data_IF_347203813250
#
_entry.id   IF_347203813250
#
_cell.length_a   1.000
_cell.length_b   1.000
_cell.length_c   1.000
_cell.angle_alpha   90.00
_cell.angle_beta   90.00
_cell.angle_gamma   90.00
#
_symmetry.space_group_name_H-M   'P 1'
#
loop_
_entity.id
_entity.type
_entity.pdbx_description
1 polymer ?
#
# COMPACT_ATOMS: atom_id res chain seq x y z
N UNK A 1 -1.93 4.87 11.65
CA UNK A 1 -3.16 5.02 12.47
C UNK A 1 -3.86 3.83 11.64
N UNK A 2 -4.21 3.68 9.89
CA UNK A 2 -5.02 2.72 9.19
C UNK A 2 -4.55 1.44 9.58
N UNK A 3 -3.46 0.80 9.98
CA UNK A 3 -3.08 -0.82 10.43
C UNK A 3 -3.48 -1.09 11.15
N UNK A 4 -3.85 -0.47 12.61
CA UNK A 4 -3.93 -0.54 13.83
C UNK A 4 -5.58 -0.45 13.93
N UNK A 5 -6.50 0.87 13.35
CA UNK A 5 -7.35 1.17 14.15
C UNK A 5 -8.75 1.61 12.77
N UNK A 6 -7.88 1.06 11.62
CA UNK A 6 -8.38 1.25 10.24
C UNK A 6 -9.28 2.58 9.46
N UNK A 7 -8.73 3.76 10.40
CA UNK A 7 -9.05 4.79 9.97
C UNK A 7 -8.22 5.72 8.71
N UNK A 8 -8.69 5.85 7.85
CA UNK A 8 -8.30 6.08 6.59
C UNK A 8 -7.29 7.36 6.96
N UNK A 9 -6.70 7.82 5.72
CA UNK A 9 -5.43 8.63 5.83
C UNK A 9 -5.99 9.93 5.98
N UNK A 10 -7.33 10.30 5.06
CA UNK A 10 -7.75 11.73 5.43
C UNK A 10 -7.85 12.21 6.58
N UNK A 11 -9.11 11.39 7.39
CA UNK A 11 -9.59 10.87 8.83
C UNK A 11 -8.64 11.26 9.77
N UNK A 12 -7.27 11.03 9.17
CA UNK A 12 -6.27 10.51 10.41
C UNK A 12 -5.42 11.95 10.03
N UNK A 13 -5.58 12.60 8.52
CA UNK A 13 -4.89 13.98 8.97
C UNK A 13 -6.16 15.34 9.86
N UNK A 14 -7.31 15.13 9.13
CA UNK A 14 -8.06 15.68 9.57
C UNK A 14 -8.23 15.97 11.70
N UNK A 15 -8.20 14.68 12.06
CA UNK A 15 -7.92 14.45 13.35
C UNK A 15 -6.57 15.23 13.88
N UNK A 16 -5.51 15.01 13.19
CA UNK A 16 -4.39 15.69 13.64
C UNK A 16 -4.31 17.24 13.26
N UNK A 17 -4.82 17.16 12.63
CA UNK A 17 -5.51 18.97 12.28
C UNK A 17 -5.85 19.32 13.51
N UNK A 18 -6.98 18.75 13.90
CA UNK A 18 -7.71 19.06 15.29
C UNK A 18 -7.15 19.53 16.32
N UNK A 19 -6.16 18.05 16.34
CA UNK A 19 -5.37 18.28 17.72
C UNK A 19 -4.01 18.93 17.49
N UNK A 20 -3.59 19.58 16.64
CA UNK A 20 -2.34 20.97 16.45
C UNK A 20 -3.27 21.81 16.44
N UNK A 21 -4.46 22.44 16.16
CA UNK A 21 -5.51 23.53 16.65
C UNK A 21 -6.31 23.56 17.99
N UNK A 22 -5.84 22.35 18.62
CA UNK A 22 -6.11 22.06 20.19
C UNK A 22 -4.61 22.33 21.32
N UNK A 23 -3.54 22.58 20.38
CA UNK A 23 -2.56 22.89 20.82
C UNK A 23 -1.75 21.72 21.42
N UNK A 24 -2.36 20.13 21.13
CA UNK A 24 -1.76 19.00 21.64
C UNK A 24 -1.13 18.40 21.46
N UNK A 25 -0.59 18.56 20.03
CA UNK A 25 0.48 18.16 18.81
C UNK A 25 1.50 19.08 18.25
N UNK A 26 2.00 18.90 17.77
CA UNK A 26 3.07 20.19 17.02
C UNK A 26 2.27 19.77 15.45
N UNK A 27 2.54 20.42 14.34
CA UNK A 27 2.05 20.92 13.01
C UNK A 27 2.23 19.37 12.47
N UNK A 28 1.13 18.76 12.15
CA UNK A 28 0.90 17.53 11.37
C UNK A 28 1.37 17.24 9.98
N UNK A 29 1.35 18.26 9.03
CA UNK A 29 1.87 18.53 7.72
C UNK A 29 3.92 18.52 7.66
N UNK A 30 4.38 17.37 7.80
CA UNK A 30 5.31 17.37 7.95
C UNK A 30 6.16 16.14 6.92
N UNK A 31 7.38 16.05 6.60
CA UNK A 31 7.90 14.60 6.29
C UNK A 31 9.24 14.32 7.43
N UNK A 32 9.48 15.58 7.94
CA UNK A 32 10.85 15.17 9.26
C UNK A 32 10.52 14.10 10.42
N UNK A 33 11.49 12.97 10.15
CA UNK A 33 11.43 12.02 11.18
C UNK A 33 12.75 12.70 12.56
N UNK A 34 12.43 13.71 12.72
CA UNK A 34 13.57 14.69 13.54
C UNK A 34 13.00 15.13 14.57
N UNK A 35 13.80 14.92 15.78
CA UNK A 35 13.00 15.49 16.69
C UNK A 35 14.37 16.71 17.63
N UNK A 36 14.17 17.80 17.12
CA UNK A 36 15.52 18.25 17.48
C UNK A 36 15.61 19.08 18.86
N UNK A 37 16.63 18.60 19.72
CA UNK A 37 16.31 19.47 21.26
C UNK A 37 15.91 20.38 21.53
N UNK A 38 16.00 21.43 20.54
CA UNK A 38 15.43 22.65 20.82
C UNK A 38 13.76 22.80 21.25
N UNK A 39 13.21 21.35 20.86
CA UNK A 39 12.04 21.21 21.60
C UNK A 39 11.73 21.25 23.28
N UNK A 40 12.64 20.83 24.02
CA UNK A 40 12.90 20.36 25.32
C UNK A 40 12.02 19.24 25.75
N UNK A 41 12.43 18.38 25.56
CA UNK A 41 11.98 17.33 25.53
C UNK A 41 11.60 16.88 26.93
N UNK A 42 12.25 17.21 27.73
CA UNK A 42 12.27 16.57 29.26
C UNK A 42 10.75 16.81 30.19
N UNK A 43 10.57 18.55 29.63
CA UNK A 43 9.54 18.63 30.28
C UNK A 43 8.16 18.15 29.08
N UNK A 44 7.84 18.10 28.38
CA UNK A 44 7.14 17.24 27.38
C UNK A 44 6.88 16.00 28.04
N UNK A 45 7.98 15.30 27.95
CA UNK A 45 7.80 13.79 28.87
C UNK A 45 7.28 13.99 30.38
N UNK A 46 7.36 14.89 30.69
CA UNK A 46 7.33 14.77 32.57
C UNK A 46 5.44 15.35 32.50
N UNK A 47 5.29 16.31 32.00
CA UNK A 47 3.41 16.42 31.40
C UNK A 47 2.81 15.36 31.34
N UNK A 48 3.60 14.90 30.30
CA UNK A 48 2.78 13.09 29.59
C UNK A 48 3.12 12.43 30.44
N UNK A 49 3.86 12.12 31.22
CA UNK A 49 3.76 10.78 32.91
C UNK A 49 2.82 11.35 33.81
N UNK A 50 1.82 12.52 33.57
CA UNK A 50 1.04 12.68 34.49
C UNK A 50 -0.72 12.18 34.30
N UNK A 51 -0.21 11.64 32.84
CA UNK A 51 -1.44 10.70 32.19
C UNK A 51 -1.13 9.41 33.03
N UNK A 52 -1.89 8.67 33.62
CA UNK A 52 -1.79 7.40 33.95
C UNK A 52 -1.25 6.45 33.00
N UNK A 53 -1.75 6.56 32.10
CA UNK A 53 -1.59 5.94 30.83
C UNK A 53 0.17 5.34 30.32
N UNK A 54 0.46 6.63 30.45
CA UNK A 54 1.94 6.96 30.37
C UNK A 54 2.93 6.63 31.42
N UNK A 55 2.48 6.96 32.74
CA UNK A 55 3.72 7.44 33.99
C UNK A 55 4.48 6.57 34.27
N UNK A 56 4.15 4.99 33.55
CA UNK A 56 5.72 4.01 33.75
C UNK A 56 6.76 4.14 33.31
N UNK A 57 6.46 4.92 31.81
CA UNK A 57 7.30 4.61 31.06
C UNK A 57 8.14 6.07 30.66
N UNK A 58 7.25 7.60 30.82
CA UNK A 58 8.17 8.72 31.29
C UNK A 58 8.72 8.89 32.49
N UNK A 59 8.68 7.82 33.50
CA UNK A 59 9.54 7.57 34.57
C UNK A 59 10.89 6.91 34.43
N UNK A 60 10.75 5.89 33.45
CA UNK A 60 11.56 5.23 32.89
C UNK A 60 12.73 5.81 32.04
N UNK A 61 12.26 7.03 31.00
CA UNK A 61 12.63 7.86 30.22
C UNK A 61 13.34 8.99 30.94
N UNK A 62 12.55 9.33 31.76
CA UNK A 62 13.19 10.63 32.90
C UNK A 62 14.27 10.16 33.36
N UNK A 63 14.95 8.51 34.23
CA UNK A 63 15.98 8.53 34.52
C UNK A 63 17.56 8.48 33.73
N UNK A 64 17.11 8.67 32.37
CA UNK A 64 18.33 8.78 31.78
C UNK A 64 18.65 9.72 31.74
N UNK A 65 20.55 10.26 31.94
CA UNK A 65 20.69 11.60 32.40
C UNK A 65 20.18 12.58 30.94
N UNK A 66 20.97 11.96 29.47
CA UNK A 66 20.45 12.83 28.59
C UNK A 66 19.12 12.08 27.57
N UNK A 67 18.40 12.91 27.28
CA UNK A 67 17.19 12.51 26.15
C UNK A 67 17.70 12.57 24.59
N UNK A 68 17.88 11.54 24.68
CA UNK A 68 18.45 11.40 22.91
C UNK A 68 17.36 10.54 21.95
N UNK A 69 16.11 11.05 20.99
CA UNK A 69 15.12 10.37 20.27
C UNK A 69 16.12 9.47 19.38
N UNK A 70 15.69 8.17 19.09
CA UNK A 70 16.11 7.92 17.58
C UNK A 70 15.61 8.26 16.65
N UNK A 71 16.16 8.99 16.00
CA UNK A 71 15.23 9.42 15.08
C UNK A 71 15.70 9.25 13.58
N UNK A 72 14.61 9.25 12.52
CA UNK A 72 14.43 8.71 11.07
C UNK A 72 15.43 9.27 10.18
N UNK A 73 15.30 9.02 9.08
CA UNK A 73 16.68 9.43 7.79
C UNK A 73 15.54 10.74 7.15
N UNK A 74 14.52 11.01 6.99
CA UNK A 74 13.66 12.07 6.53
C UNK A 74 14.02 13.36 7.32
N UNK A 75 14.17 14.52 6.46
CA UNK A 75 13.77 15.47 7.22
C UNK A 75 12.84 16.64 6.86
N UNK A 76 12.83 17.97 7.36
CA UNK A 76 12.30 18.98 6.67
C UNK A 76 12.76 20.28 7.91
N UNK A 77 13.37 21.15 7.34
CA UNK A 77 14.12 22.27 8.03
C UNK A 77 13.00 22.82 8.51
N UNK A 78 11.80 23.03 8.01
CA UNK A 78 10.77 24.24 8.48
C UNK A 78 10.04 23.36 9.98
N UNK A 79 9.83 22.35 9.58
CA UNK A 79 8.81 21.61 10.54
C UNK A 79 9.83 20.03 11.45
N UNK A 80 9.99 20.37 13.25
CA UNK A 80 10.49 18.78 13.32
C UNK A 80 9.10 17.72 12.77
N UNK A 81 9.33 16.55 13.51
CA UNK A 81 8.27 15.11 13.42
C UNK A 81 7.36 15.72 14.37
N UNK A 82 6.27 14.76 14.08
CA UNK A 82 5.37 15.06 14.76
C UNK A 82 5.35 14.56 16.31
N UNK A 83 5.04 15.39 17.41
CA UNK A 83 5.25 15.09 18.90
C UNK A 83 3.81 16.05 19.40
N UNK A 84 3.82 14.83 20.50
CA UNK A 84 2.83 16.02 21.46
C UNK A 84 3.38 17.15 22.71
N UNK A 85 2.75 18.24 22.38
CA UNK A 85 3.14 19.83 22.94
C UNK A 85 3.66 19.17 24.35
N UNK A 86 3.15 18.69 25.16
CA UNK A 86 2.85 18.57 26.91
C UNK A 86 1.27 18.94 27.30
N UNK A 87 0.75 19.87 26.76
CA UNK A 87 -0.34 19.91 27.09
C UNK A 87 -1.25 18.45 27.38
N UNK A 88 -2.13 19.37 28.12
CA UNK A 88 -2.86 17.71 28.93
C UNK A 88 -4.28 18.03 28.17
N UNK A 89 -4.85 16.76 27.40
CA UNK A 89 -5.88 17.17 26.69
C UNK A 89 -7.32 17.07 27.87
N UNK A 90 -8.27 17.86 27.27
CA UNK A 90 -9.23 17.48 27.73
C UNK A 90 -9.91 16.26 27.59
N UNK A 91 -11.57 16.03 27.50
CA UNK A 91 -12.10 15.05 27.21
C UNK A 91 -12.32 14.70 25.57
N UNK A 92 -11.33 14.02 24.74
CA UNK A 92 -11.30 13.69 23.31
C UNK A 92 -12.18 12.68 22.97
N UNK A 93 -12.96 13.07 22.24
CA UNK A 93 -13.53 12.00 21.30
C UNK A 93 -12.70 11.20 20.99
N UNK A 94 -13.57 9.88 20.96
CA UNK A 94 -12.83 8.31 20.88
C UNK A 94 -12.21 7.96 20.09
N UNK A 95 -11.95 8.61 18.57
CA UNK A 95 -11.37 8.56 17.57
C UNK A 95 -10.00 9.38 17.80
N UNK A 96 -10.25 10.75 18.04
CA UNK A 96 -9.26 11.64 18.56
C UNK A 96 -8.23 11.20 19.58
N UNK A 97 -8.44 10.47 20.63
CA UNK A 97 -8.33 9.53 21.93
C UNK A 97 -6.91 8.61 21.15
N UNK A 98 -7.71 8.06 20.33
CA UNK A 98 -6.56 6.63 19.77
C UNK A 98 -5.18 7.27 18.74
N UNK A 99 -6.22 9.10 18.05
CA UNK A 99 -4.58 9.40 16.98
C UNK A 99 -3.69 9.74 18.63
N UNK A 100 -4.33 11.00 19.08
CA UNK A 100 -3.27 11.33 20.08
C UNK A 100 -2.05 10.46 20.59
N UNK A 101 -3.39 8.93 21.62
CA UNK A 101 -2.38 7.96 21.97
C UNK A 101 -1.12 7.39 21.12
N UNK A 102 -1.68 7.27 19.92
CA UNK A 102 -0.71 6.60 18.79
C UNK A 102 0.59 7.80 18.12
N UNK A 103 0.38 9.00 18.83
CA UNK A 103 1.80 10.14 18.81
C UNK A 103 2.17 9.97 20.08
N UNK A 104 1.73 10.17 21.36
CA UNK A 104 2.27 10.32 22.46
C UNK A 104 2.88 9.19 22.67
N UNK A 105 2.51 7.65 22.06
CA UNK A 105 3.18 6.10 22.47
C UNK A 105 4.77 6.64 21.30
N UNK A 106 4.51 6.81 20.16
CA UNK A 106 5.34 6.71 18.92
C UNK A 106 6.22 8.08 19.58
N UNK A 107 6.40 8.92 20.16
CA UNK A 107 7.39 9.83 20.52
C UNK A 107 8.03 9.38 21.79
N UNK A 108 6.97 8.39 22.53
CA UNK A 108 7.87 8.26 23.98
C UNK A 108 8.96 7.33 24.05
N UNK A 109 8.56 6.45 22.85
CA UNK A 109 9.14 5.29 22.19
C UNK A 109 10.31 5.51 21.45
N UNK A 110 10.46 6.60 20.58
CA UNK A 110 11.80 7.02 20.00
C UNK A 110 13.26 7.29 21.71
N UNK A 111 12.35 7.91 22.84
CA UNK A 111 13.52 7.56 23.81
C UNK A 111 13.96 6.70 24.48
N UNK A 112 13.25 5.26 24.19
CA UNK A 112 13.60 3.99 24.89
C UNK A 112 14.65 3.48 24.26
N UNK A 113 15.50 2.75 24.98
CA UNK A 113 16.61 1.40 24.16
C UNK A 113 15.63 0.61 23.57
N UNK A 114 16.41 0.46 22.51
CA UNK A 114 16.33 -0.90 21.79
C UNK A 114 15.72 -2.17 22.44
N UNK A 115 14.48 -2.76 21.42
CA UNK A 115 14.26 -4.19 22.33
C UNK A 115 15.49 -5.44 21.51
N UNK A 116 15.61 -6.66 22.42
CA UNK A 116 16.48 -6.84 22.37
C UNK A 116 15.86 -8.54 22.24
N UNK A 117 16.32 -8.87 21.29
CA UNK A 117 15.57 -10.55 20.29
C UNK A 117 16.33 -11.38 20.26
N UNK A 118 16.11 -12.55 20.73
CA UNK A 118 17.44 -13.66 20.72
C UNK A 118 16.25 -14.96 19.54
N UNK A 119 17.10 -14.79 18.37
CA UNK A 119 17.00 -16.18 17.24
C UNK A 119 17.51 -17.42 17.44
N UNK A 120 17.11 -18.51 17.55
CA UNK A 120 17.90 -19.61 17.55
C UNK A 120 17.36 -20.48 15.94
N UNK A 121 18.49 -21.13 14.89
CA UNK A 121 18.08 -21.61 13.73
C UNK A 121 19.22 -22.75 14.42
N UNK A 122 17.69 -24.16 14.40
CA UNK A 122 18.15 -25.30 14.24
C UNK A 122 18.47 -25.62 12.73
N UNK A 123 19.47 -26.24 12.86
CA UNK A 123 19.98 -26.72 11.09
C UNK A 123 19.71 -28.44 10.93
N UNK A 124 18.97 -29.07 10.15
CA UNK A 124 18.24 -30.63 10.22
C UNK A 124 18.58 -31.12 8.97
N UNK A 125 19.33 -32.16 9.24
CA UNK A 125 19.70 -33.13 8.34
C UNK A 125 18.72 -34.18 8.33
N UNK A 126 17.69 -34.69 7.09
CA UNK A 126 17.33 -35.52 6.77
C UNK A 126 17.27 -36.32 4.96
N UNK A 127 17.80 -37.13 5.02
CA UNK A 127 17.97 -38.30 3.89
C UNK A 127 18.73 -37.06 2.83
N UNK A 128 19.72 -36.77 3.41
CA UNK A 128 20.39 -35.82 2.64
C UNK A 128 20.31 -34.75 1.92
N UNK A 129 18.74 -34.23 2.37
CA UNK A 129 18.15 -32.35 2.46
C UNK A 129 18.42 -31.77 3.60
N UNK A 130 18.38 -30.65 3.62
CA UNK A 130 19.03 -29.73 4.98
C UNK A 130 17.72 -29.19 5.39
N UNK A 131 16.97 -29.07 6.11
CA UNK A 131 15.82 -27.99 7.01
C UNK A 131 16.25 -27.16 8.07
N UNK A 132 16.09 -25.99 8.13
CA UNK A 132 15.93 -25.35 8.93
C UNK A 132 14.50 -25.29 9.85
N UNK A 133 15.05 -24.87 10.99
CA UNK A 133 13.57 -24.83 12.10
C UNK A 133 14.20 -23.36 12.89
N UNK A 134 13.62 -22.32 13.05
CA UNK A 134 13.65 -20.98 13.69
C UNK A 134 12.77 -20.91 14.84
N UNK A 135 13.43 -20.31 15.40
CA UNK A 135 13.03 -19.94 17.06
C UNK A 135 13.19 -18.57 17.41
N UNK A 136 12.25 -17.77 17.94
CA UNK A 136 12.58 -16.04 18.49
C UNK A 136 11.99 -15.66 19.65
N UNK A 137 12.54 -15.39 20.03
CA UNK A 137 12.47 -14.89 21.38
C UNK A 137 12.49 -13.71 22.14
N UNK A 138 11.69 -12.65 22.57
CA UNK A 138 11.82 -11.08 23.46
C UNK A 138 12.55 -11.22 24.74
N UNK A 139 14.05 -10.88 24.71
CA UNK A 139 14.60 -11.14 26.10
C UNK A 139 14.05 -9.94 26.84
N UNK A 140 14.62 -8.65 26.00
CA UNK A 140 14.40 -7.10 26.78
C UNK A 140 13.17 -6.67 25.54
N UNK A 141 12.18 -5.83 26.24
CA UNK A 141 11.07 -5.04 25.46
C UNK A 141 11.55 -4.02 24.83
N UNK A 142 12.29 -3.08 25.90
CA UNK A 142 12.96 -1.64 25.51
C UNK A 142 11.56 -0.71 24.89
N UNK A 143 11.40 -0.36 23.68
CA UNK A 143 10.69 0.78 23.13
C UNK A 143 9.23 0.09 23.14
N UNK A 144 9.15 -1.29 22.81
CA UNK A 144 7.97 -2.16 22.30
C UNK A 144 7.28 -1.88 23.98
N UNK A 145 7.41 -1.81 25.27
CA UNK A 145 6.93 -1.07 26.19
C UNK A 145 5.60 -0.18 26.12
N UNK A 146 6.96 0.99 25.09
CA UNK A 146 6.08 2.03 24.96
C UNK A 146 4.90 2.13 23.69
N UNK A 147 4.86 1.58 22.78
CA UNK A 147 4.74 1.16 21.21
C UNK A 147 3.58 -0.29 21.04
N UNK A 148 3.28 -0.69 21.79
CA UNK A 148 2.64 -2.20 22.14
C UNK A 148 1.48 -2.41 20.15
N UNK A 149 1.66 -1.67 19.85
CA UNK A 149 1.05 -1.68 18.14
C UNK A 149 1.79 -2.60 17.34
N UNK A 150 3.27 -2.79 17.71
CA UNK A 150 4.01 -3.86 17.20
C UNK A 150 4.02 -4.89 18.18
N UNK A 151 3.99 -5.60 17.57
CA UNK A 151 4.20 -7.21 17.98
C UNK A 151 4.66 -8.26 17.20
N UNK A 152 5.92 -8.73 18.00
CA UNK A 152 7.06 -9.83 17.80
C UNK A 152 6.25 -11.20 17.64
N UNK A 153 5.82 -11.81 16.74
CA UNK A 153 5.83 -13.30 16.94
C UNK A 153 6.79 -14.22 16.90
N UNK A 154 6.78 -14.50 18.69
CA UNK A 154 7.35 -15.10 19.22
C UNK A 154 7.44 -16.53 18.96
N UNK A 155 8.60 -17.19 18.23
CA UNK A 155 8.26 -18.99 18.30
C UNK A 155 9.21 -19.63 18.82
N UNK A 156 8.91 -20.42 19.67
CA UNK A 156 9.62 -21.37 20.84
C UNK A 156 10.50 -22.93 19.59
N UNK A 157 11.50 -22.76 19.94
CA UNK A 157 12.01 -24.14 19.40
C UNK A 157 12.23 -25.34 20.37
N UNK A 158 12.29 -26.73 20.29
CA UNK A 158 12.73 -27.58 21.01
C UNK A 158 13.57 -27.13 21.80
N UNK A 159 14.49 -27.49 22.48
CA UNK A 159 15.90 -27.70 23.07
C UNK A 159 16.47 -29.34 22.43
N UNK A 160 17.91 -28.88 21.89
CA UNK A 160 18.72 -29.67 20.86
C UNK A 160 19.57 -29.70 20.96
N UNK A 161 20.73 -30.05 20.84
CA UNK A 161 22.19 -30.53 20.93
C UNK A 161 22.53 -31.07 19.77
N UNK A 162 24.03 -30.48 18.95
CA UNK A 162 24.51 -30.97 17.88
C UNK A 162 24.60 -32.58 18.18
N UNK A 163 24.02 -33.11 17.01
CA UNK A 163 24.22 -34.48 16.99
C UNK A 163 22.96 -35.19 18.30
N UNK A 164 21.86 -34.36 17.84
CA UNK A 164 20.90 -34.98 18.62
C UNK A 164 20.25 -35.82 17.48
N UNK A 165 19.18 -36.91 17.30
CA UNK A 165 18.34 -37.81 16.44
C UNK A 165 16.82 -37.36 16.24
N UNK A 166 16.48 -36.98 15.80
CA UNK A 166 15.31 -36.93 15.59
C UNK A 166 14.05 -37.87 14.76
N UNK A 167 13.03 -37.83 15.18
CA UNK A 167 12.24 -38.84 14.42
C UNK A 167 11.25 -38.23 13.97
N UNK A 168 10.85 -38.30 12.52
CA UNK A 168 9.96 -37.87 11.78
C UNK A 168 8.52 -38.73 12.26
N UNK A 169 7.85 -37.14 12.69
CA UNK A 169 6.36 -38.09 12.70
C UNK A 169 6.11 -38.22 11.17
N UNK A 170 5.42 -37.48 10.25
CA UNK A 170 4.69 -37.09 9.30
C UNK A 170 5.77 -36.27 8.28
N UNK A 171 5.54 -36.82 6.86
CA UNK A 171 5.66 -36.09 5.89
C UNK A 171 4.84 -36.36 4.94
N UNK A 172 4.32 -34.91 4.55
CA UNK A 172 2.94 -34.24 3.70
C UNK A 172 3.40 -33.30 2.78
N UNK A 173 3.26 -33.35 1.08
CA UNK A 173 3.35 -33.13 -0.04
C UNK A 173 2.27 -32.03 -0.07
N UNK A 174 2.67 -30.96 0.54
CA UNK A 174 1.49 -29.63 0.17
C UNK A 174 1.76 -28.53 -1.25
N UNK A 175 0.77 -28.78 -1.94
CA UNK A 175 0.23 -28.38 -3.30
C UNK A 175 0.60 -26.05 -2.92
N UNK A 176 1.45 -25.29 -3.01
CA UNK A 176 1.02 -24.04 -2.91
C UNK A 176 0.94 -23.34 -4.31
N UNK A 177 -0.09 -22.32 -4.44
CA UNK A 177 -0.27 -21.72 -5.28
C UNK A 177 0.37 -20.07 -5.02
N UNK A 178 1.19 -19.86 -5.92
CA UNK A 178 1.64 -18.45 -5.99
C UNK A 178 0.41 -17.00 -5.65
N UNK A 179 0.67 -16.15 -5.12
CA UNK A 179 -0.82 -15.64 -4.89
C UNK A 179 -0.30 -13.99 -5.35
N UNK A 180 -1.71 -13.78 -6.29
CA UNK A 180 -1.17 -12.14 -6.87
C UNK A 180 -1.05 -11.05 -5.77
N UNK A 181 -0.64 -9.74 -5.87
CA UNK A 181 -0.44 -8.91 -5.01
C UNK A 181 -1.84 -8.22 -4.45
N UNK A 182 -2.08 -8.03 -3.17
CA UNK A 182 -3.35 -7.43 -2.79
C UNK A 182 -3.18 -5.94 -3.20
N UNK A 183 -4.60 -6.13 -3.45
CA UNK A 183 -5.23 -4.97 -4.15
C UNK A 183 -4.68 -3.60 -3.36
N UNK A 184 -4.18 -2.75 -3.79
CA UNK A 184 -3.99 -1.06 -2.23
C UNK A 184 -5.06 -1.08 -1.95
N UNK A 185 -5.39 -0.71 -0.63
CA UNK A 185 -6.31 0.27 0.34
C UNK A 185 -5.53 1.55 0.11
N UNK A 186 -6.34 2.40 0.79
CA UNK A 186 -6.06 3.78 0.65
C UNK A 186 -4.79 4.06 1.74
N UNK A 187 -4.29 3.27 2.18
CA UNK A 187 -3.41 3.48 3.13
C UNK A 187 -1.69 2.67 2.26
N UNK A 188 -1.80 1.71 1.73
CA UNK A 188 -0.96 0.94 0.06
C UNK A 188 -0.96 2.14 -0.37
N UNK A 189 -1.71 2.76 -1.03
CA UNK A 189 -2.00 3.20 -2.22
C UNK A 189 -1.51 4.86 -1.44
N UNK A 190 -1.45 5.21 -0.65
CA UNK A 190 -0.42 6.42 0.20
C UNK A 190 0.63 6.28 0.22
N UNK A 191 0.95 5.10 0.87
CA UNK A 191 2.86 4.42 0.78
C UNK A 191 3.13 4.67 -0.87
N UNK A 192 2.75 4.21 -1.70
CA UNK A 192 3.09 3.69 -3.17
C UNK A 192 3.35 5.01 -3.55
N UNK A 193 1.93 6.33 -3.67
CA UNK A 193 2.13 7.52 -3.62
C UNK A 193 3.66 8.00 -3.40
N UNK A 194 4.26 8.11 -2.21
CA UNK A 194 5.01 8.86 -1.70
C UNK A 194 6.53 7.70 -2.19
N UNK A 195 6.23 6.66 -2.22
CA UNK A 195 7.58 5.99 -3.15
C UNK A 195 7.81 6.22 -4.52
N UNK A 196 6.52 7.24 -5.04
CA UNK A 196 6.74 7.59 -6.94
C UNK A 196 6.75 8.46 -6.78
N UNK A 197 6.69 9.48 -5.58
CA UNK A 197 7.55 10.98 -5.22
C UNK A 197 5.88 11.63 -6.34
N UNK A 198 4.63 11.31 -5.89
CA UNK A 198 3.70 12.00 -6.13
C UNK A 198 2.64 12.73 -5.16
N UNK A 199 2.31 13.37 -5.64
CA UNK A 199 1.54 14.18 -4.28
C UNK A 199 2.98 14.85 -3.37
N UNK A 200 2.18 15.41 -2.45
CA UNK A 200 2.98 15.70 -0.95
C UNK A 200 1.82 15.27 0.10
N UNK A 201 2.99 15.19 1.43
CA UNK A 201 2.10 14.88 2.62
C UNK A 201 0.59 15.79 2.49
N UNK A 202 0.06 16.98 2.08
CA UNK A 202 -0.29 17.11 2.26
C UNK A 202 -1.89 17.10 1.13
N UNK A 203 -1.72 16.49 0.28
CA UNK A 203 -2.36 16.48 -1.05
C UNK A 203 -2.79 15.05 -1.11
N UNK A 204 -1.61 14.07 -0.77
CA UNK A 204 -1.90 12.19 -1.45
C UNK A 204 -3.33 11.87 -0.25
N UNK A 205 -3.73 12.29 1.09
CA UNK A 205 -4.75 11.88 1.37
C UNK A 205 -6.30 12.01 0.40
N UNK A 206 -6.34 13.46 0.17
CA UNK A 206 -7.43 14.34 -0.37
C UNK A 206 -7.59 13.44 -1.69
N UNK A 207 -6.64 13.44 -2.89
CA UNK A 207 -6.87 13.09 -3.63
C UNK A 207 -6.82 11.25 -4.09
N UNK A 208 -6.64 10.26 -2.99
CA UNK A 208 -7.05 9.02 -2.63
C UNK A 208 -8.38 9.26 -2.41
N UNK A 209 -8.92 10.04 -1.17
CA UNK A 209 -10.50 10.14 -0.88
C UNK A 209 -11.33 10.40 -2.10
N UNK A 210 -10.96 11.65 -3.38
CA UNK A 210 -11.35 12.00 -4.12
C UNK A 210 -11.58 10.55 -5.38
N UNK A 211 -10.50 10.22 -5.46
CA UNK A 211 -11.01 9.12 -6.57
C UNK A 211 -12.25 7.76 -5.94
N UNK A 212 -11.81 7.72 -4.72
CA UNK A 212 -12.82 6.48 -3.79
C UNK A 212 -14.46 7.21 -3.58
N UNK A 213 -14.06 8.74 -3.84
CA UNK A 213 -15.75 9.40 -3.68
C UNK A 213 -16.32 9.23 -5.09
N UNK A 214 -15.41 9.64 -6.19
CA UNK A 214 -15.60 9.81 -7.81
C UNK A 214 -15.94 8.50 -8.03
N UNK A 215 -15.85 7.59 -7.13
CA UNK A 215 -16.02 6.18 -7.61
C UNK A 215 -15.52 4.97 -8.68
N UNK A 216 -13.80 5.77 -8.81
CA UNK A 216 -13.35 5.76 -10.05
C UNK A 216 -12.29 3.85 -9.42
N UNK A 217 -12.03 4.08 -8.42
CA UNK A 217 -11.45 3.04 -6.92
C UNK A 217 -12.18 2.57 -6.05
N UNK A 218 -12.98 1.57 -5.54
CA UNK A 218 -13.31 1.39 -4.13
C UNK A 218 -12.82 -0.12 -3.67
N UNK A 219 -12.99 -1.22 -2.73
CA UNK A 219 -12.23 -1.78 -1.96
C UNK A 219 -11.87 -2.80 -2.50
N UNK A 220 -11.72 -3.07 -3.58
CA UNK A 220 -11.90 -4.61 -4.76
C UNK A 220 -10.60 -4.11 -5.84
N UNK A 221 -10.07 -2.50 -5.83
CA UNK A 221 -9.69 -1.91 -7.03
C UNK A 221 -10.32 -1.09 -7.92
N UNK A 222 -9.85 -0.49 -8.86
CA UNK A 222 -10.13 -0.08 -9.62
C UNK A 222 -11.41 -0.43 -10.15
N UNK A 223 -12.55 0.44 -10.20
CA UNK A 223 -14.00 0.00 -10.47
C UNK A 223 -14.24 -0.04 -11.99
N UNK A 224 -15.48 -0.52 -12.59
CA UNK A 224 -15.44 -0.21 -14.24
C UNK A 224 -15.38 1.11 -14.81
N UNK A 225 -15.93 2.04 -14.20
CA UNK A 225 -15.93 3.65 -14.30
C UNK A 225 -14.09 4.06 -14.28
N UNK A 226 -13.89 3.43 -13.01
CA UNK A 226 -12.35 4.26 -13.18
C UNK A 226 -11.20 3.60 -14.05
N UNK A 227 -11.48 2.19 -14.87
CA UNK A 227 -10.80 1.78 -15.75
C UNK A 227 -11.08 2.31 -17.43
N UNK A 228 -12.34 2.69 -17.49
CA UNK A 228 -13.05 3.58 -18.44
C UNK A 228 -12.53 4.70 -18.45
N UNK A 229 -12.56 5.32 -17.81
CA UNK A 229 -11.70 6.86 -17.95
C UNK A 229 -9.89 6.41 -17.74
N UNK A 230 -9.46 5.39 -17.19
CA UNK A 230 -8.24 5.30 -17.31
C UNK A 230 -7.54 5.20 -18.77
N UNK A 231 -8.66 4.20 -19.18
CA UNK A 231 -7.98 4.06 -20.76
C UNK A 231 -8.67 4.76 -21.44
N UNK A 232 -9.39 5.88 -21.55
CA UNK A 232 -9.65 7.32 -22.09
C UNK A 232 -8.27 8.13 -22.11
N UNK A 233 -7.59 7.82 -20.74
CA UNK A 233 -6.30 8.91 -20.65
C UNK A 233 -5.29 8.16 -21.40
N UNK A 234 -4.90 6.96 -21.11
CA UNK A 234 -4.12 6.16 -21.60
C UNK A 234 -4.10 6.32 -23.48
N UNK A 235 -5.31 6.22 -24.14
CA UNK A 235 -5.28 6.19 -25.69
C UNK A 235 -5.11 7.56 -25.38
N UNK A 236 -5.67 8.67 -25.04
CA UNK A 236 -5.65 9.68 -25.71
C UNK A 236 -4.47 11.22 -25.50
N UNK A 237 -3.92 10.95 -24.21
CA UNK A 237 -3.30 11.94 -23.34
C UNK A 237 -2.62 10.64 -22.92
N UNK A 238 -1.58 9.82 -23.17
CA UNK A 238 -0.76 9.32 -23.06
C UNK A 238 0.40 9.75 -22.08
N UNK A 239 0.61 10.65 -22.64
CA UNK A 239 2.07 11.63 -21.70
C UNK A 239 1.53 12.11 -20.37
N UNK A 240 0.35 12.40 -20.30
CA UNK A 240 -0.24 12.72 -18.68
C UNK A 240 -0.65 11.62 -17.87
N UNK A 241 -0.40 10.16 -18.51
CA UNK A 241 -0.81 9.35 -17.30
C UNK A 241 0.86 8.55 -17.12
N UNK A 242 2.17 9.34 -17.41
CA UNK A 242 3.34 8.88 -16.82
C UNK A 242 3.39 9.64 -15.38
N UNK A 243 4.01 8.68 -14.51
CA UNK A 243 4.17 8.95 -13.10
C UNK A 243 5.55 10.04 -13.01
N UNK A 244 6.53 9.77 -14.24
CA UNK A 244 7.58 10.20 -14.34
C UNK A 244 7.74 12.05 -14.70
N UNK A 245 6.04 12.29 -15.55
CA UNK A 245 5.82 13.53 -15.79
C UNK A 245 5.78 14.17 -14.34
N UNK A 246 4.36 14.07 -13.55
CA UNK A 246 4.03 14.20 -11.93
C UNK A 246 4.82 14.33 -11.58
N UNK A 247 6.01 13.23 -11.23
CA UNK A 247 6.77 13.65 -10.39
C UNK A 247 8.01 14.97 -10.38
N UNK A 248 8.24 15.06 -12.12
CA UNK A 248 9.37 15.98 -12.15
C UNK A 248 8.90 17.36 -11.96
N UNK A 249 7.17 17.78 -12.02
CA UNK A 249 6.47 18.29 -11.55
C UNK A 249 6.55 19.10 -10.03
N UNK A 250 6.28 18.02 -9.41
CA UNK A 250 6.73 17.93 -7.97
C UNK A 250 7.80 18.04 -7.54
N UNK A 251 9.31 17.68 -8.02
CA UNK A 251 10.40 18.27 -8.50
C UNK A 251 10.81 19.46 -8.17
N UNK A 252 9.99 20.01 -9.70
CA UNK A 252 9.86 21.41 -9.78
C UNK A 252 9.32 22.28 -8.90
N UNK A 253 8.18 22.30 -8.27
CA UNK A 253 7.68 22.76 -7.07
C UNK A 253 8.54 23.09 -5.96
N UNK A 254 9.33 21.82 -5.71
CA UNK A 254 9.96 21.36 -4.59
C UNK A 254 11.27 22.74 -4.81
N UNK A 255 11.78 22.68 -6.06
CA UNK A 255 12.90 23.60 -6.24
C UNK A 255 12.35 25.39 -6.12
N UNK A 256 11.40 25.80 -6.82
CA UNK A 256 10.17 26.68 -6.25
C UNK A 256 10.85 27.11 -4.90
N UNK A 257 10.82 26.53 -4.26
CA UNK A 257 10.28 26.42 -2.55
C UNK A 257 11.47 26.16 -1.96
N UNK A 258 12.32 25.96 -2.46
CA UNK A 258 14.04 26.15 -2.02
C UNK A 258 14.64 27.44 -2.97
N UNK A 259 13.88 28.36 -3.59
CA UNK A 259 14.96 29.33 -4.43
C UNK A 259 15.41 29.14 -5.53
N UNK A 260 15.58 27.87 -6.16
CA UNK A 260 16.42 27.43 -7.38
C UNK A 260 15.74 27.49 -8.31
N UNK A 261 14.48 27.24 -8.38
CA UNK A 261 13.74 27.31 -9.85
C UNK A 261 12.76 28.69 -9.78
N UNK A 262 12.45 29.38 -10.39
CA UNK A 262 11.22 30.32 -10.89
C UNK A 262 10.14 29.74 -11.11
N UNK A 263 9.06 30.46 -10.82
CA UNK A 263 7.48 30.06 -11.13
C UNK A 263 7.26 30.24 -12.64
N UNK A 264 7.42 30.71 -13.34
CA UNK A 264 7.55 31.26 -14.68
C UNK A 264 8.15 30.24 -15.80
N UNK A 265 8.85 29.67 -15.26
CA UNK A 265 9.72 28.61 -16.21
C UNK A 265 8.88 27.27 -15.76
N UNK A 266 7.92 27.26 -14.84
CA UNK A 266 7.69 25.53 -14.73
C UNK A 266 6.12 26.01 -15.00
N UNK A 267 5.47 27.15 -14.84
CA UNK A 267 4.17 27.91 -15.80
C UNK A 267 4.25 27.45 -17.43
N UNK A 268 5.23 28.08 -17.79
CA UNK A 268 5.70 27.75 -19.17
C UNK A 268 6.06 26.21 -19.70
N UNK A 269 6.23 25.83 -19.13
CA UNK A 269 6.67 23.96 -19.13
C UNK A 269 5.46 23.96 -19.47
N UNK A 270 4.54 23.83 -18.22
CA UNK A 270 2.96 23.33 -18.02
C UNK A 270 2.68 23.88 -18.86
N UNK A 271 2.45 24.84 -19.93
CA UNK A 271 1.61 25.25 -20.94
C UNK A 271 1.97 24.60 -22.32
N UNK A 272 3.30 24.27 -22.22
CA UNK A 272 3.74 23.43 -23.51
C UNK A 272 3.55 22.18 -23.27
N UNK A 273 3.49 21.23 -22.49
CA UNK A 273 3.48 20.12 -21.88
C UNK A 273 1.47 19.80 -22.34
N UNK A 274 0.47 20.88 -21.88
CA UNK A 274 -0.76 20.53 -21.77
C UNK A 274 -1.29 20.75 -23.33
N UNK A 275 -0.63 22.09 -23.80
CA UNK A 275 -1.11 23.01 -25.04
C UNK A 275 -1.10 21.83 -26.55
N UNK A 276 0.62 21.07 -26.37
CA UNK A 276 0.88 20.27 -26.94
C UNK A 276 -0.04 18.92 -26.88
N UNK A 277 -0.66 18.05 -25.86
CA UNK A 277 -1.29 17.18 -26.12
C UNK A 277 -2.97 17.62 -26.28
N UNK A 278 -3.78 18.56 -26.08
CA UNK A 278 -5.09 19.18 -26.30
C UNK A 278 -4.64 19.61 -27.78
N UNK A 279 -3.58 19.77 -28.32
CA UNK A 279 -3.37 20.03 -30.05
C UNK A 279 -3.39 18.43 -30.59
N UNK A 280 -2.54 17.56 -30.06
CA UNK A 280 -2.77 16.48 -30.25
C UNK A 280 -4.09 15.75 -30.74
N UNK A 281 -4.68 16.10 -29.67
CA UNK A 281 -6.38 15.36 -29.08
C UNK A 281 -7.12 15.71 -30.27
N UNK A 282 -6.95 17.66 -30.23
CA UNK A 282 -8.05 18.12 -31.35
C UNK A 282 -7.73 17.51 -32.81
N UNK A 283 -6.77 17.38 -33.41
CA UNK A 283 -6.27 17.20 -34.89
C UNK A 283 -6.67 15.74 -35.09
N UNK A 284 -7.11 15.17 -33.90
CA UNK A 284 -7.01 13.45 -33.81
C UNK A 284 -8.99 13.23 -33.56
N UNK A 285 -9.84 14.39 -33.03
CA UNK A 285 -11.01 14.24 -32.52
C UNK A 285 -11.91 13.44 -32.93
N UNK A 286 -12.16 14.33 -34.70
CA UNK A 286 -12.63 13.83 -35.50
C UNK A 286 -13.26 11.99 -36.19
N UNK A 287 -11.31 11.45 -36.01
CA UNK A 287 -11.61 9.71 -36.07
C UNK A 287 -12.01 9.07 -34.38
N UNK A 288 -11.99 10.14 -33.34
CA UNK A 288 -12.40 9.43 -32.06
C UNK A 288 -13.74 8.99 -32.54
N UNK A 289 -14.01 7.46 -32.52
CA UNK A 289 -15.76 6.86 -32.82
C UNK A 289 -15.92 6.30 -30.73
N UNK A 290 -16.58 7.43 -30.06
CA UNK A 290 -16.72 6.74 -28.86
C UNK A 290 -17.31 5.36 -28.68
N UNK A 291 -18.37 4.98 -29.71
CA UNK A 291 -19.35 4.01 -29.83
C UNK A 291 -17.73 3.14 -29.59
N UNK A 292 -16.70 2.77 -30.42
CA UNK A 292 -15.54 1.41 -30.55
C UNK A 292 -14.74 1.55 -29.42
N UNK A 293 -14.93 2.22 -28.17
CA UNK A 293 -14.04 2.42 -27.42
C UNK A 293 -14.86 2.12 -25.79
N UNK A 294 -13.87 1.39 -25.09
CA UNK A 294 -14.83 0.60 -23.89
C UNK A 294 -15.01 2.39 -23.28
N UNK A 295 -14.66 3.85 -23.68
CA UNK A 295 -14.90 4.61 -23.08
C UNK A 295 -15.84 5.41 -22.60
N UNK A 296 -17.12 5.14 -22.83
CA UNK A 296 -18.54 5.44 -22.94
C UNK A 296 -19.34 4.79 -22.10
N UNK A 297 -18.59 3.24 -21.71
CA UNK A 297 -19.40 2.03 -20.73
C UNK A 297 -20.21 1.39 -21.83
N UNK A 298 -20.72 2.06 -22.72
CA UNK A 298 -21.61 1.15 -24.03
C UNK A 298 -21.10 0.13 -24.49
N UNK A 299 -22.55 -0.98 -24.25
CA UNK A 299 -22.52 -2.21 -24.12
C UNK A 299 -22.67 -2.47 -25.92
N UNK A 300 -21.93 -2.44 -27.00
CA UNK A 300 -21.59 -2.90 -27.90
C UNK A 300 -22.32 -4.31 -29.02
N UNK A 301 -22.29 -5.51 -27.84
CA UNK A 301 -22.20 -6.31 -28.20
C UNK A 301 -21.08 -6.92 -28.80
N UNK A 302 -19.82 -6.34 -28.51
CA UNK A 302 -18.99 -7.06 -29.21
C UNK A 302 -18.19 -8.45 -28.39
N UNK A 303 -18.14 -7.85 -27.27
CA UNK A 303 -17.42 -8.45 -26.41
C UNK A 303 -18.62 -10.05 -26.13
N UNK A 304 -18.41 -11.40 -25.63
CA UNK A 304 -19.63 -12.39 -25.78
C UNK A 304 -19.42 -12.62 -24.68
N UNK A 305 -18.59 -12.37 -23.02
CA UNK A 305 -18.39 -12.22 -21.98
C UNK A 305 -19.35 -10.84 -21.12
N UNK A 306 -18.80 -9.92 -21.66
CA UNK A 306 -18.86 -8.48 -21.14
C UNK A 306 -20.05 -7.85 -21.81
N UNK A 307 -19.91 -7.66 -23.38
CA UNK A 307 -20.28 -6.65 -24.12
C UNK A 307 -20.22 -5.34 -24.83
N UNK A 308 -18.92 -5.57 -24.32
CA UNK A 308 -17.90 -4.49 -24.23
C UNK A 308 -17.51 -4.38 -25.62
N UNK A 309 -16.88 -3.37 -26.46
CA UNK A 309 -16.14 -3.36 -27.93
C UNK A 309 -15.23 -4.80 -27.63
N UNK A 310 -15.45 -5.52 -28.93
CA UNK A 310 -14.22 -6.44 -29.17
C UNK A 310 -12.68 -5.85 -29.74
N UNK A 311 -11.36 -6.65 -29.36
CA UNK A 311 -10.47 -5.76 -29.91
C UNK A 311 -10.17 -6.15 -31.42
N UNK A 312 -11.28 -7.05 -32.18
CA UNK A 312 -11.14 -7.79 -33.32
C UNK A 312 -10.33 -9.14 -33.46
N UNK A 313 -10.50 -9.76 -32.43
CA UNK A 313 -9.62 -10.82 -31.83
C UNK A 313 -10.38 -12.26 -32.28
N UNK A 314 -9.52 -13.09 -32.38
CA UNK A 314 -10.04 -14.81 -33.19
C UNK A 314 -11.56 -14.83 -32.25
N UNK A 315 -11.42 -14.55 -31.05
CA UNK A 315 -12.14 -14.95 -30.00
C UNK A 315 -13.71 -14.03 -29.55
N UNK A 316 -13.48 -12.66 -30.53
CA UNK A 316 -14.52 -11.37 -30.06
C UNK A 316 -14.23 -10.88 -28.37
N UNK A 317 -13.03 -11.49 -27.90
CA UNK A 317 -13.23 -10.49 -26.30
C UNK A 317 -12.46 -9.22 -26.73
N UNK A 318 -13.11 -8.28 -25.68
CA UNK A 318 -12.82 -6.98 -25.22
C UNK A 318 -10.97 -7.13 -24.94
N UNK A 319 -10.21 -5.91 -24.42
CA UNK A 319 -8.45 -6.21 -24.54
C UNK A 319 -8.56 -6.97 -23.30
N UNK A 320 -9.54 -6.56 -21.97
CA UNK A 320 -8.87 -7.08 -20.53
C UNK A 320 -9.45 -9.01 -20.93
N UNK A 321 -10.55 -9.30 -21.50
CA UNK A 321 -10.66 -11.00 -21.61
C UNK A 321 -9.49 -11.29 -22.57
N UNK A 322 -9.44 -10.62 -23.73
CA UNK A 322 -7.87 -11.04 -24.33
C UNK A 322 -7.05 -11.58 -24.01
N UNK A 323 -6.48 -10.67 -22.98
CA UNK A 323 -5.08 -10.23 -21.93
C UNK A 323 -5.38 -11.36 -21.08
N UNK A 324 -6.40 -11.79 -20.57
CA UNK A 324 -7.06 -13.00 -19.76
C UNK A 324 -6.67 -14.21 -19.84
N UNK A 325 -7.05 -14.30 -21.42
CA UNK A 325 -7.15 -15.90 -21.61
C UNK A 325 -5.71 -15.83 -22.00
N UNK A 326 -4.75 -14.87 -23.01
CA UNK A 326 -3.89 -15.12 -23.54
C UNK A 326 -2.84 -15.46 -22.25
N UNK A 327 -2.93 -15.30 -20.93
CA UNK A 327 -2.40 -15.62 -19.88
C UNK A 327 -2.78 -16.55 -18.79
N UNK A 328 -3.82 -17.31 -19.42
CA UNK A 328 -4.53 -18.93 -19.39
C UNK A 328 -3.52 -19.63 -19.92
N UNK A 329 -3.79 -19.48 -21.43
CA UNK A 329 -3.15 -20.42 -22.28
C UNK A 329 -1.45 -20.24 -22.21
N UNK A 330 -0.40 -19.29 -21.41
CA UNK A 330 0.76 -19.27 -21.43
C UNK A 330 0.75 -19.73 -19.92
N UNK A 331 0.57 -19.70 -18.68
CA UNK A 331 0.31 -20.60 -17.45
C UNK A 331 0.26 -22.07 -17.50
N UNK A 332 -1.11 -22.08 -18.52
CA UNK A 332 -0.81 -23.43 -18.91
C UNK A 332 0.02 -24.77 -19.08
N UNK A 333 1.16 -24.37 -20.44
CA UNK A 333 2.68 -24.32 -20.76
C UNK A 333 3.25 -25.15 -19.88
N UNK A 334 3.32 -24.82 -18.05
CA UNK A 334 4.15 -24.97 -17.32
C UNK A 334 3.40 -25.85 -16.93
N UNK A 335 1.59 -26.06 -16.30
CA UNK A 335 1.15 -27.26 -15.96
C UNK A 335 1.18 -28.19 -16.60
N UNK A 336 1.22 -28.03 -18.01
CA UNK A 336 0.98 -29.29 -18.94
C UNK A 336 2.10 -29.77 -18.54
N UNK A 337 3.26 -29.39 -18.53
CA UNK A 337 4.73 -30.30 -18.21
C UNK A 337 4.36 -31.11 -16.54
N UNK A 338 3.34 -30.43 -15.56
CA UNK A 338 2.87 -31.55 -14.55
C UNK A 338 1.84 -32.46 -14.97
N UNK A 339 1.73 -32.74 -15.99
CA UNK A 339 0.85 -33.60 -16.06
C UNK A 339 -0.60 -33.30 -16.39
N UNK A 340 -1.09 -32.09 -16.00
CA UNK A 340 -2.64 -31.64 -16.50
C UNK A 340 -3.09 -31.21 -17.73
N UNK A 341 -4.53 -31.97 -18.10
CA UNK A 341 -5.35 -31.54 -18.69
C UNK A 341 -5.39 -30.24 -18.98
N UNK A 342 -6.27 -29.72 -20.34
CA UNK A 342 -6.25 -28.38 -20.24
C UNK A 342 -8.04 -27.93 -19.65
N UNK A 343 -8.34 -29.05 -19.20
CA UNK A 343 -9.73 -29.07 -18.68
C UNK A 343 -9.97 -29.13 -17.31
N UNK A 344 -8.77 -30.10 -16.52
CA UNK A 344 -8.48 -29.97 -15.36
C UNK A 344 -7.89 -28.89 -14.59
N UNK A 345 -7.40 -28.38 -15.22
CA UNK A 345 -6.72 -26.83 -15.54
C UNK A 345 -7.45 -26.03 -15.05
N UNK A 346 -8.79 -25.48 -16.33
CA UNK A 346 -9.42 -24.77 -16.23
C UNK A 346 -10.59 -24.99 -15.13
N UNK A 347 -10.62 -26.31 -14.41
CA UNK A 347 -11.69 -26.37 -13.72
C UNK A 347 -11.36 -26.13 -12.10
N UNK A 348 -9.46 -26.38 -11.88
CA UNK A 348 -8.90 -26.31 -10.74
C UNK A 348 -9.16 -24.74 -10.57
N UNK A 349 -8.46 -23.92 -11.41
CA UNK A 349 -8.29 -22.44 -11.13
C UNK A 349 -9.73 -21.98 -11.12
N UNK A 350 -11.04 -22.32 -11.72
CA UNK A 350 -12.10 -21.68 -11.37
C UNK A 350 -12.74 -22.03 -9.47
N UNK A 351 -12.39 -22.96 -9.13
CA UNK A 351 -12.22 -23.01 -7.56
C UNK A 351 -11.60 -22.07 -6.79
N UNK A 352 -10.37 -21.91 -7.22
CA UNK A 352 -9.08 -20.89 -6.71
C UNK A 352 -9.96 -19.49 -6.24
N UNK A 353 -9.60 -19.08 -5.08
CA UNK A 353 -10.05 -17.75 -4.78
C UNK A 353 -8.96 -16.50 -5.49
N UNK A 354 -7.33 -17.12 -5.46
CA UNK A 354 -6.67 -16.53 -5.84
C UNK A 354 -6.46 -15.88 -7.32
N UNK A 355 -7.66 -16.75 -8.45
CA UNK A 355 -7.90 -16.62 -9.99
C UNK A 355 -8.72 -15.42 -9.99
N UNK A 356 -8.14 -14.38 -11.08
CA UNK A 356 -8.76 -13.04 -11.23
C UNK A 356 -9.98 -13.43 -11.83
N UNK A 357 -10.90 -12.24 -11.56
CA UNK A 357 -12.23 -12.37 -12.36
C UNK A 357 -12.37 -12.32 -13.95
N UNK A 358 -11.16 -11.47 -14.40
CA UNK A 358 -11.77 -11.65 -16.25
C UNK A 358 -11.02 -13.28 -16.48
N UNK A 359 -10.14 -13.60 -15.75
CA UNK A 359 -10.11 -14.79 -16.29
C UNK A 359 -11.06 -16.31 -15.69
N UNK A 360 -11.48 -16.30 -14.24
CA UNK A 360 -12.72 -16.50 -14.12
C UNK A 360 -13.88 -16.76 -15.07
N UNK A 361 -14.09 -15.30 -15.87
CA UNK A 361 -14.96 -15.08 -16.69
C UNK A 361 -14.44 -15.82 -17.93
N UNK A 362 -13.49 -15.89 -18.53
CA UNK A 362 -12.78 -16.50 -19.44
C UNK A 362 -13.25 -18.15 -19.88
N UNK A 363 -12.70 -17.86 -18.52
CA UNK A 363 -12.82 -19.78 -18.11
C UNK A 363 -14.04 -20.40 -18.09
N UNK A 364 -15.30 -19.53 -17.43
CA UNK A 364 -16.66 -19.95 -17.49
C UNK A 364 -17.41 -19.87 -18.84
N UNK A 365 -16.59 -18.94 -20.10
CA UNK A 365 -17.49 -18.76 -21.39
C UNK A 365 -16.40 -19.77 -21.95
N UNK A 366 -15.83 -20.36 -22.10
CA UNK A 366 -14.83 -21.62 -22.38
C UNK A 366 -15.51 -22.74 -22.56
N UNK A 367 -16.06 -22.48 -20.96
CA UNK A 367 -16.57 -23.99 -20.71
C UNK A 367 -17.47 -24.53 -20.87
N UNK A 368 -18.63 -22.86 -21.22
CA UNK A 368 -19.92 -23.04 -21.89
C UNK A 368 -19.85 -23.39 -23.17
N UNK A 369 -18.75 -22.96 -24.19
CA UNK A 369 -18.57 -23.00 -25.42
C UNK A 369 -18.65 -24.47 -25.91
N UNK A 370 -17.68 -25.20 -24.94
CA UNK A 370 -17.58 -26.31 -25.70
C UNK A 370 -18.88 -27.43 -24.77
N UNK A 371 -19.39 -27.39 -23.87
CA UNK A 371 -20.28 -28.05 -24.08
C UNK A 371 -21.37 -27.94 -24.66
N UNK A 372 -21.61 -26.47 -25.26
CA UNK A 372 -22.64 -26.39 -26.73
C UNK A 372 -22.46 -27.15 -28.04
N UNK A 373 -20.75 -27.22 -28.17
CA UNK A 373 -20.38 -28.33 -29.33
C UNK A 373 -20.40 -29.52 -29.49
N UNK A 374 -20.32 -30.28 -28.01
CA UNK A 374 -20.20 -31.78 -27.62
C UNK A 374 -21.99 -32.50 -27.56
N UNK A 375 -23.15 -31.60 -28.36
CA UNK A 375 -24.24 -32.11 -28.37
C UNK A 375 -24.45 -31.91 -29.86
N UNK A 376 -24.04 -31.41 -30.85
CA UNK A 376 -24.24 -31.80 -32.16
C UNK A 376 -23.82 -32.94 -32.87
#
# INVERSE_FOLDING_TARGET
AHRIYRISPARTLKILEDLYLDSLISYPRTNSQKLPASIGHRDIIQSMGRLGDYRSIALKILRKETLTPNNGPMDDPAHPAIYPTGEIPRRLEREHAKIYDLVVRRYLATFMDPATIDRVSIDIEVAGRAYKLHGTRVTYKGWLEAYPFYKIEEKTVPNVKPGDRIKIALVRIAISYTRPEAPHNKATLLKWMESQGIGTESTRAEIIETLFRRKYVDGSGATDLGLMVYSAIEKYFPDLSRIDLTRSFEEMMEKIRRGELRREHVVEKTKIVVGTAIERFLKNIENIDPSKTRLLGIKTGGCPICGYASSNNEHGFCPIHEKAYEKLVEVYKEWAKDGYGWEDYLEKLSKLEITGIAAKDVISFLRKSRRKGSVG
#
